data_IF_807363820925
#
_entry.id   IF_807363820925
#
_cell.length_a   1.000
_cell.length_b   1.000
_cell.length_c   1.000
_cell.angle_alpha   90.00
_cell.angle_beta   90.00
_cell.angle_gamma   90.00
#
_symmetry.space_group_name_H-M   'P 1'
#
loop_
_entity.id
_entity.type
_entity.pdbx_description
1 polymer ?
#
# COMPACT_ATOMS: atom_id res chain seq x y z
N UNK A 1 -3.82 -16.25 -3.54
CA UNK A 1 -5.12 -15.66 -3.63
C UNK A 1 -4.86 -15.23 -5.49
N UNK A 2 -5.95 -16.12 -6.22
CA UNK A 2 -5.74 -15.85 -7.44
C UNK A 2 -6.53 -15.02 -7.78
N UNK A 3 -6.25 -14.06 -8.70
CA UNK A 3 -7.05 -12.59 -9.02
C UNK A 3 -7.80 -13.11 -10.43
N UNK A 4 -9.27 -13.33 -10.22
CA UNK A 4 -9.82 -13.38 -11.39
C UNK A 4 -10.11 -12.03 -12.09
N UNK A 5 -9.80 -11.81 -13.40
CA UNK A 5 -10.23 -10.64 -13.79
C UNK A 5 -8.83 -8.92 -13.91
N UNK A 6 -7.56 -9.37 -14.35
CA UNK A 6 -6.55 -9.11 -13.56
C UNK A 6 -6.28 -7.45 -13.93
N UNK A 7 -7.00 -6.10 -13.91
CA UNK A 7 -6.62 -5.00 -13.38
C UNK A 7 -4.91 -5.21 -12.79
N UNK A 8 -3.68 -4.89 -13.04
CA UNK A 8 -2.75 -5.40 -12.25
C UNK A 8 -2.99 -4.84 -10.85
N UNK A 9 -2.40 -5.34 -10.04
CA UNK A 9 -2.68 -4.97 -8.53
C UNK A 9 -1.72 -3.39 -8.36
N UNK A 10 -0.87 -3.28 -9.25
CA UNK A 10 0.05 -2.43 -9.34
C UNK A 10 -0.95 -0.97 -9.58
N UNK A 11 -1.64 -1.28 -10.72
CA UNK A 11 -2.61 0.30 -11.23
C UNK A 11 -3.66 0.05 -10.15
N UNK A 12 -4.39 -0.85 -9.29
CA UNK A 12 -5.52 0.21 -8.31
C UNK A 12 -4.72 0.32 -7.36
N UNK A 13 -2.93 0.01 -6.71
CA UNK A 13 -2.23 0.79 -5.94
C UNK A 13 -1.97 2.29 -6.32
N UNK A 14 -1.69 2.39 -7.32
CA UNK A 14 -1.26 3.76 -7.75
C UNK A 14 -2.69 4.83 -7.79
N UNK A 15 -3.51 4.46 -7.79
CA UNK A 15 -4.70 5.20 -7.60
C UNK A 15 -5.61 5.92 -6.10
N UNK A 16 -4.96 4.38 -4.99
CA UNK A 16 -5.43 4.54 -3.88
C UNK A 16 -3.89 5.40 -3.38
N UNK A 17 -2.86 5.40 -3.89
CA UNK A 17 -1.37 6.15 -3.59
C UNK A 17 -1.64 7.39 -3.84
N UNK A 18 -2.30 7.66 -4.85
CA UNK A 18 -2.93 9.31 -5.33
C UNK A 18 -3.53 9.79 -4.32
N UNK A 19 -4.56 9.07 -4.19
CA UNK A 19 -6.02 9.63 -3.24
C UNK A 19 -5.38 9.98 -1.93
N UNK A 20 -4.31 8.98 -1.43
CA UNK A 20 -3.65 9.24 -0.21
C UNK A 20 -2.74 10.59 -0.06
N UNK A 21 -1.95 10.56 -0.77
CA UNK A 21 -0.89 11.54 -0.87
C UNK A 21 -1.94 12.50 -1.29
N UNK A 22 -2.74 12.90 -2.29
CA UNK A 22 -3.76 14.06 -2.82
C UNK A 22 -3.90 14.75 -1.44
N UNK A 23 -4.24 13.74 -0.16
CA UNK A 23 -4.97 14.73 0.97
C UNK A 23 -4.09 16.08 1.27
N UNK A 24 -5.33 16.86 1.91
CA UNK A 24 -4.36 18.24 2.49
C UNK A 24 -4.57 17.95 3.93
N UNK A 25 -3.68 17.32 4.53
CA UNK A 25 -3.35 17.34 5.89
C UNK A 25 -3.64 18.37 6.82
N UNK A 26 -3.43 19.68 6.64
CA UNK A 26 -3.98 20.63 7.47
C UNK A 26 -5.72 20.24 7.41
N UNK A 27 -6.47 20.65 6.57
CA UNK A 27 -7.78 20.29 6.48
C UNK A 27 -7.56 18.82 7.32
N UNK A 28 -7.49 17.69 6.71
CA UNK A 28 -7.85 16.26 7.52
C UNK A 28 -7.53 16.40 8.91
N UNK A 29 -6.77 16.86 9.50
CA UNK A 29 -6.34 17.35 10.58
C UNK A 29 -6.98 17.92 11.76
N UNK A 30 -7.74 19.46 10.90
CA UNK A 30 -9.30 20.38 11.15
C UNK A 30 -10.57 19.31 11.21
N UNK A 31 -10.82 18.54 10.46
CA UNK A 31 -12.16 17.79 10.14
C UNK A 31 -12.00 16.41 11.23
N UNK A 32 -10.86 15.60 11.49
CA UNK A 32 -10.86 14.62 12.27
C UNK A 32 -10.09 14.30 13.74
N UNK A 33 -9.49 15.54 13.83
CA UNK A 33 -8.24 15.82 15.04
C UNK A 33 -9.06 14.93 16.02
N UNK A 34 -10.62 15.62 16.47
CA UNK A 34 -10.71 15.46 17.65
C UNK A 34 -11.12 13.62 17.94
N UNK A 35 -11.77 13.25 16.72
CA UNK A 35 -11.88 11.84 16.41
C UNK A 35 -10.68 10.65 16.77
N UNK A 36 -9.53 11.18 15.78
CA UNK A 36 -8.12 10.52 16.16
C UNK A 36 -7.61 10.60 17.36
N UNK A 37 -7.64 11.90 18.36
CA UNK A 37 -7.34 12.04 19.48
C UNK A 37 -7.80 10.86 20.72
N UNK A 38 -9.00 10.27 20.29
CA UNK A 38 -9.32 9.06 20.98
C UNK A 38 -8.82 8.00 21.00
N UNK A 39 -8.25 7.49 19.70
CA UNK A 39 -7.92 6.44 19.66
C UNK A 39 -6.60 6.51 20.75
N UNK A 40 -6.88 5.60 21.44
CA UNK A 40 -5.56 5.25 22.54
C UNK A 40 -4.41 4.23 22.04
N UNK A 41 -3.90 3.92 21.40
CA UNK A 41 -2.25 3.80 21.11
C UNK A 41 -1.62 3.53 21.43
N UNK A 42 -1.11 2.71 22.34
CA UNK A 42 -0.01 2.99 23.22
C UNK A 42 0.92 1.89 21.96
N UNK A 43 1.67 2.56 21.19
CA UNK A 43 2.83 2.30 20.37
C UNK A 43 3.76 2.42 21.59
N UNK A 44 5.18 1.25 20.81
CA UNK A 44 6.23 0.98 21.53
C UNK A 44 7.10 2.39 22.09
N UNK A 45 6.98 3.16 21.35
CA UNK A 45 7.14 4.49 21.17
C UNK A 45 6.58 5.71 21.96
N UNK A 46 5.37 5.05 22.70
CA UNK A 46 4.94 6.18 23.60
C UNK A 46 3.09 6.72 22.34
N UNK A 47 2.72 7.74 23.08
CA UNK A 47 1.48 8.50 22.66
C UNK A 47 2.33 9.16 21.15
N UNK A 48 2.01 8.56 20.09
CA UNK A 48 2.41 9.25 18.43
C UNK A 48 1.80 10.13 18.34
N UNK A 49 2.10 11.33 18.32
CA UNK A 49 1.23 12.72 17.43
C UNK A 49 1.17 12.02 16.03
N UNK A 50 2.48 11.83 15.47
CA UNK A 50 2.62 10.74 14.20
C UNK A 50 1.15 9.81 13.69
N UNK A 51 0.85 9.03 15.02
CA UNK A 51 -0.64 8.43 14.55
C UNK A 51 -1.68 9.08 14.78
N UNK A 52 -1.77 10.08 15.18
CA UNK A 52 -2.49 11.05 15.02
C UNK A 52 -3.07 11.60 13.88
N UNK A 53 -2.14 12.42 13.10
CA UNK A 53 -1.79 12.67 11.84
C UNK A 53 -1.92 11.77 10.73
N UNK A 54 -1.47 10.63 11.03
CA UNK A 54 -1.47 9.33 10.44
C UNK A 54 -3.23 8.80 9.98
N UNK A 55 -3.99 9.03 11.52
CA UNK A 55 -5.63 8.70 11.89
C UNK A 55 -5.97 10.14 10.69
N UNK A 56 -5.84 10.90 10.78
CA UNK A 56 -6.47 12.10 10.26
C UNK A 56 -6.66 12.23 8.86
N UNK A 57 -5.19 11.78 8.03
CA UNK A 57 -4.84 11.75 6.44
C UNK A 57 -5.94 10.36 6.25
N UNK A 58 -5.85 8.90 7.12
CA UNK A 58 -6.85 8.07 6.73
C UNK A 58 -8.24 8.09 6.29
N UNK A 59 -8.87 8.92 7.47
CA UNK A 59 -9.90 8.85 7.37
C UNK A 59 -10.28 10.04 6.48
N UNK A 60 -9.91 10.97 5.98
CA UNK A 60 -10.13 12.12 4.77
C UNK A 60 -9.74 10.71 3.52
N UNK A 61 -8.85 10.14 3.31
CA UNK A 61 -8.74 9.03 2.24
C UNK A 61 -9.82 8.24 2.24
N UNK A 62 -10.37 7.48 3.19
CA UNK A 62 -11.15 6.55 3.03
C UNK A 62 -12.65 7.63 2.83
N UNK A 63 -13.38 8.53 3.09
CA UNK A 63 -14.08 9.42 3.07
C UNK A 63 -14.10 9.85 1.76
N UNK A 64 -13.06 9.99 0.97
CA UNK A 64 -12.56 10.42 -0.25
C UNK A 64 -13.15 9.39 -1.22
N UNK A 65 -12.59 8.02 -0.77
CA UNK A 65 -12.93 6.95 -2.07
C UNK A 65 -14.49 6.44 -1.58
N UNK A 66 -15.04 6.67 -0.65
CA UNK A 66 -16.81 6.46 -0.21
C UNK A 66 -17.13 6.96 -0.93
N UNK A 67 -17.29 8.84 -0.54
CA UNK A 67 -18.33 9.21 -1.63
C UNK A 67 -18.05 9.37 -3.01
N UNK A 68 -16.78 9.47 -3.60
CA UNK A 68 -16.60 9.24 -5.25
C UNK A 68 -17.07 7.59 -5.67
N UNK A 69 -17.09 6.73 -4.75
CA UNK A 69 -17.88 5.57 -5.82
C UNK A 69 -19.16 5.26 -5.01
N UNK A 70 -20.16 6.27 -5.17
CA UNK A 70 -21.55 6.05 -4.58
C UNK A 70 -21.87 5.78 -3.24
N UNK A 71 -21.19 5.76 -2.11
CA UNK A 71 -20.83 5.38 -1.04
C UNK A 71 -20.80 3.45 -0.78
N UNK A 72 -19.46 3.38 -1.81
CA UNK A 72 -18.84 1.96 -1.36
C UNK A 72 -17.44 2.46 -1.11
N UNK A 73 -16.65 1.40 -0.57
CA UNK A 73 -15.44 0.76 -0.69
C UNK A 73 -15.24 -0.63 -1.37
N UNK A 74 -14.18 -0.29 -1.86
CA UNK A 74 -13.93 -1.87 -2.86
C UNK A 74 -12.66 -2.18 -1.71
N UNK A 75 -12.42 -3.25 -1.98
CA UNK A 75 -11.34 -3.97 -1.16
C UNK A 75 -10.17 -3.60 -1.17
N UNK A 76 -9.71 -3.06 -2.49
CA UNK A 76 -8.31 -2.54 -2.76
C UNK A 76 -7.89 -0.93 -1.66
N UNK A 77 -9.11 -0.45 -1.35
CA UNK A 77 -9.10 0.99 -0.66
C UNK A 77 -8.46 0.73 0.78
N UNK A 78 -9.12 -0.34 1.34
CA UNK A 78 -8.49 -1.18 2.31
C UNK A 78 -7.37 -1.49 2.37
N UNK A 79 -7.00 -2.66 1.86
CA UNK A 79 -5.60 -3.25 0.78
C UNK A 79 -4.51 -1.97 1.09
N UNK A 80 -4.83 -1.11 0.38
CA UNK A 80 -4.16 0.24 -0.23
C UNK A 80 -3.78 0.75 1.63
N UNK A 81 -4.84 1.08 2.03
CA UNK A 81 -4.33 1.70 3.41
C UNK A 81 -3.69 1.18 4.55
N UNK A 82 -3.72 -0.34 4.33
CA UNK A 82 -2.74 -1.21 5.17
C UNK A 82 -1.74 -1.39 5.06
N UNK A 83 -1.26 -1.48 3.52
CA UNK A 83 0.17 -1.32 3.24
C UNK A 83 1.00 -0.21 3.44
N UNK A 84 -0.15 1.41 2.89
CA UNK A 84 0.48 2.53 3.46
C UNK A 84 0.94 2.96 4.52
N UNK A 85 0.02 2.00 6.00
CA UNK A 85 0.65 2.21 7.06
C UNK A 85 1.76 1.48 7.59
N UNK A 86 1.90 0.34 6.43
CA UNK A 86 3.33 -0.53 6.76
C UNK A 86 4.21 0.07 6.29
N UNK A 87 4.36 0.99 5.35
CA UNK A 87 5.38 1.76 4.86
C UNK A 87 6.07 2.64 5.83
N UNK A 88 5.36 2.72 7.25
CA UNK A 88 6.24 3.31 8.14
C UNK A 88 6.97 2.73 9.64
N UNK A 89 6.38 1.47 9.30
CA UNK A 89 7.41 0.04 9.65
C UNK A 89 8.59 0.46 9.19
N UNK A 90 8.73 0.39 7.91
CA UNK A 90 10.01 0.53 6.76
C UNK A 90 10.61 1.61 7.78
N UNK A 91 10.57 2.70 8.43
CA UNK A 91 10.55 4.34 8.55
C UNK A 91 11.28 4.00 10.14
N UNK A 92 10.96 2.84 10.29
CA UNK A 92 11.71 2.47 11.92
C UNK A 92 10.56 3.14 13.21
N UNK A 93 9.40 3.54 12.41
CA UNK A 93 8.80 4.51 13.60
C UNK A 93 7.60 3.56 14.04
N UNK A 94 6.88 2.06 13.29
CA UNK A 94 5.85 1.19 13.86
C UNK A 94 6.58 -0.26 14.03
N UNK A 95 6.38 -1.10 14.81
CA UNK A 95 6.49 -2.52 14.60
C UNK A 95 5.21 -2.99 13.91
N UNK A 96 5.54 -4.01 13.55
CA UNK A 96 4.67 -5.40 12.98
C UNK A 96 3.31 -5.77 13.52
N UNK A 97 3.33 -5.71 14.75
CA UNK A 97 2.39 -5.53 15.57
C UNK A 97 1.27 -4.72 15.96
N UNK A 98 1.73 -3.81 15.47
CA UNK A 98 1.22 -2.18 15.48
C UNK A 98 0.65 -2.10 14.58
N UNK A 99 0.83 -2.36 13.14
CA UNK A 99 -0.02 -1.78 12.30
C UNK A 99 -1.19 -2.51 12.05
N UNK A 100 -1.05 -4.12 12.47
CA UNK A 100 -2.26 -4.27 12.75
C UNK A 100 -3.74 -3.67 13.63
N UNK A 101 -3.08 -3.43 14.70
CA UNK A 101 -3.65 -2.65 15.42
C UNK A 101 -3.89 -1.27 15.19
N UNK A 102 -3.06 -0.29 14.65
CA UNK A 102 -3.28 0.71 14.28
C UNK A 102 -4.38 0.85 13.04
N UNK A 103 -4.40 -0.12 11.88
CA UNK A 103 -5.18 -0.21 10.89
C UNK A 103 -6.47 -0.92 11.58
N UNK A 104 -6.71 -1.41 12.27
CA UNK A 104 -8.39 -1.77 13.35
C UNK A 104 -8.96 -0.20 13.78
N UNK A 105 -7.80 0.20 14.34
CA UNK A 105 -8.50 1.02 15.32
C UNK A 105 -8.75 2.31 13.80
N UNK A 106 -8.29 2.67 12.97
CA UNK A 106 -8.56 3.76 11.59
C UNK A 106 -9.94 2.90 11.37
N UNK A 107 -10.12 1.79 10.84
CA UNK A 107 -11.30 1.14 10.63
C UNK A 107 -12.59 1.04 11.47
N UNK A 108 -12.42 0.96 12.50
CA UNK A 108 -13.59 1.33 13.35
C UNK A 108 -13.81 2.14 13.52
N UNK A 109 -12.85 3.56 13.82
CA UNK A 109 -13.36 5.19 13.81
C UNK A 109 -14.33 5.15 12.64
N UNK A 110 -13.45 4.62 11.72
CA UNK A 110 -14.22 5.19 9.76
C UNK A 110 -16.09 4.77 9.87
N UNK A 111 -15.96 3.79 10.51
CA UNK A 111 -17.19 2.68 10.74
C UNK A 111 -18.03 3.78 11.46
N UNK A 112 -17.59 4.18 12.68
CA UNK A 112 -17.95 4.71 13.81
C UNK A 112 -18.82 6.32 13.16
N UNK A 113 -18.00 6.74 12.05
CA UNK A 113 -18.09 8.24 11.77
C UNK A 113 -18.71 8.76 10.80
N UNK A 114 -18.54 8.01 10.01
CA UNK A 114 -19.19 7.84 8.54
C UNK A 114 -20.00 6.68 7.88
N UNK A 115 -20.23 5.55 8.54
CA UNK A 115 -20.78 4.44 7.70
C UNK A 115 -22.03 4.14 9.07
N UNK A 116 -23.34 4.41 8.52
CA UNK A 116 -23.89 4.08 9.16
C UNK A 116 -24.95 2.50 8.62
N UNK A 117 -24.27 2.19 10.32
CA UNK A 117 -24.27 0.48 10.16
C UNK A 117 -25.05 -0.41 9.42
N UNK A 118 -25.17 -0.71 8.35
CA UNK A 118 -26.17 -1.49 7.46
C UNK A 118 -25.31 -2.49 5.89
N UNK A 119 -24.38 -1.75 5.79
CA UNK A 119 -23.71 -2.62 5.01
C UNK A 119 -22.37 -2.20 4.44
N UNK A 120 -21.60 -2.59 5.49
CA UNK A 120 -20.30 -2.99 5.24
C UNK A 120 -19.98 -4.55 5.14
N UNK A 121 -20.67 -5.08 4.31
CA UNK A 121 -20.53 -6.66 4.07
C UNK A 121 -18.91 -6.91 3.57
N UNK A 122 -18.56 -7.97 4.79
CA UNK A 122 -17.23 -8.71 4.24
C UNK A 122 -15.95 -7.57 4.48
N UNK A 123 -15.97 -6.88 4.99
CA UNK A 123 -14.67 -6.63 6.27
C UNK A 123 -14.14 -8.29 6.98
N UNK A 124 -12.82 -8.75 5.88
CA UNK A 124 -12.82 -10.04 6.52
C UNK A 124 -11.26 -9.08 7.21
N UNK A 125 -11.21 -9.50 8.48
CA UNK A 125 -10.27 -9.12 9.12
C UNK A 125 -8.52 -9.75 7.82
N UNK A 126 -8.16 -8.65 7.89
CA UNK A 126 -6.79 -9.06 6.51
C UNK A 126 -5.59 -9.56 7.48
N UNK A 127 -5.84 -10.94 7.27
CA UNK A 127 -4.75 -11.46 7.87
C UNK A 127 -3.13 -10.96 6.56
N UNK A 128 -2.65 -10.21 6.31
CA UNK A 128 -1.98 -10.44 5.49
C UNK A 128 -0.63 -10.25 6.47
N UNK A 129 0.03 -11.82 6.22
CA UNK A 129 1.38 -11.90 6.74
C UNK A 129 2.24 -10.68 6.44
N UNK A 130 3.50 -10.77 7.32
CA UNK A 130 5.01 -9.78 7.30
C UNK A 130 5.52 -10.06 5.47
N UNK A 131 5.39 -11.61 5.41
CA UNK A 131 6.06 -12.21 4.17
C UNK A 131 5.17 -11.62 2.75
N UNK A 132 3.61 -11.80 3.28
CA UNK A 132 2.96 -11.39 1.92
C UNK A 132 3.20 -9.99 1.65
N UNK A 133 2.73 -8.92 2.73
CA UNK A 133 3.92 -7.58 2.91
C UNK A 133 4.86 -7.01 2.09
N UNK A 134 5.59 -7.86 2.45
CA UNK A 134 7.09 -7.55 1.98
C UNK A 134 7.57 -7.97 0.37
N UNK A 135 6.52 -9.12 0.01
CA UNK A 135 6.29 -9.46 -1.33
C UNK A 135 5.47 -8.48 -1.93
N UNK A 136 4.44 -7.80 -1.97
CA UNK A 136 3.46 -6.75 -2.02
C UNK A 136 4.54 -5.29 -2.17
N UNK A 137 5.15 -5.33 -1.54
CA UNK A 137 6.15 -4.11 -1.50
C UNK A 137 6.95 -4.19 -2.69
N UNK A 138 7.70 -5.53 -2.85
CA UNK A 138 9.04 -5.87 -3.97
C UNK A 138 8.29 -5.21 -4.80
N UNK A 139 7.01 -6.04 -5.36
CA UNK A 139 6.10 -5.93 -6.20
C UNK A 139 5.83 -4.13 -6.85
N UNK A 140 5.39 -3.05 -5.43
CA UNK A 140 5.38 -2.34 -5.71
C UNK A 140 6.53 -1.35 -6.33
N UNK A 141 7.77 -1.91 -5.51
CA UNK A 141 8.65 -0.92 -5.93
C UNK A 141 9.57 -1.05 -7.43
N UNK A 142 9.58 -2.53 -7.96
CA UNK A 142 9.90 -2.97 -8.91
C UNK A 142 9.00 -2.14 -9.87
N UNK A 143 7.61 -2.40 -9.84
CA UNK A 143 7.03 -1.19 -10.82
C UNK A 143 6.87 0.19 -10.84
N UNK A 144 7.35 0.76 -9.79
CA UNK A 144 7.60 1.89 -9.80
C UNK A 144 8.97 2.21 -10.23
N UNK A 145 9.63 1.67 -10.42
CA UNK A 145 11.04 1.74 -11.05
C UNK A 145 11.21 1.44 -12.76
N UNK A 146 10.09 0.55 -13.01
CA UNK A 146 10.03 0.67 -14.11
C UNK A 146 8.76 1.48 -14.81
N UNK A 147 8.39 2.61 -14.01
CA UNK A 147 7.52 3.79 -14.59
C UNK A 147 8.40 4.28 -14.68
N UNK A 148 9.41 5.06 -13.86
CA UNK A 148 10.53 5.69 -13.43
C UNK A 148 11.51 5.99 -14.89
N UNK A 149 11.86 4.43 -15.21
CA UNK A 149 12.53 3.85 -16.65
C UNK A 149 12.13 4.49 -17.68
N UNK A 150 10.32 4.15 -17.73
CA UNK A 150 10.03 4.64 -18.84
C UNK A 150 9.67 6.06 -19.29
N UNK A 151 9.40 6.78 -18.51
CA UNK A 151 9.52 8.40 -18.35
C UNK A 151 11.01 9.00 -18.38
N UNK A 152 11.78 8.46 -18.34
CA UNK A 152 12.77 8.52 -18.48
C UNK A 152 13.51 8.78 -19.77
N UNK A 153 12.73 7.18 -20.46
CA UNK A 153 13.35 6.83 -22.04
C UNK A 153 12.38 7.40 -23.21
N UNK A 154 10.75 7.62 -22.69
CA UNK A 154 10.29 8.63 -23.55
C UNK A 154 11.12 9.90 -23.86
N UNK A 155 12.11 10.54 -23.52
CA UNK A 155 12.39 12.29 -23.37
C UNK A 155 13.83 11.56 -24.60
N UNK A 156 13.78 10.60 -24.71
CA UNK A 156 14.99 10.01 -25.66
C UNK A 156 16.52 10.56 -25.43
N UNK A 157 16.41 11.64 -24.15
CA UNK A 157 17.87 11.66 -23.89
C UNK A 157 18.80 10.83 -23.31
N UNK A 158 19.02 9.55 -23.82
CA UNK A 158 19.85 8.62 -23.66
C UNK A 158 19.43 7.27 -24.26
N UNK A 159 19.39 7.03 -25.50
CA UNK A 159 18.58 5.51 -26.60
C UNK A 159 19.56 4.90 -25.93
N UNK A 160 20.79 4.46 -25.66
CA UNK A 160 21.38 2.92 -24.91
C UNK A 160 20.98 3.00 -23.68
N UNK A 161 20.90 3.98 -23.09
CA UNK A 161 19.99 3.73 -21.39
C UNK A 161 19.31 2.97 -21.66
N UNK A 162 18.34 3.57 -22.46
CA UNK A 162 16.76 2.68 -22.26
C UNK A 162 16.85 1.16 -23.28
N UNK A 163 18.09 1.08 -24.30
CA UNK A 163 17.88 -0.30 -25.00
C UNK A 163 18.88 -0.88 -24.02
N UNK A 164 19.46 -1.02 -22.88
CA UNK A 164 19.94 -1.11 -22.10
C UNK A 164 19.03 -2.00 -21.00
N UNK A 165 18.37 -0.75 -19.90
CA UNK A 165 17.53 -1.78 -20.04
C UNK A 165 15.89 -2.18 -20.29
N UNK A 166 15.68 -1.95 -21.67
CA UNK A 166 14.65 -3.02 -22.47
C UNK A 166 15.20 -4.32 -22.57
N UNK A 167 16.56 -4.57 -22.77
CA UNK A 167 17.47 -5.91 -22.89
C UNK A 167 17.49 -6.46 -21.59
N UNK A 168 17.54 -5.86 -20.42
CA UNK A 168 17.34 -6.67 -19.17
C UNK A 168 16.43 -6.86 -19.09
N UNK A 169 15.05 -6.21 -18.77
CA UNK A 169 13.32 -6.71 -18.84
C UNK A 169 13.35 -7.71 -19.79
N UNK A 170 13.72 -8.11 -21.34
CA UNK A 170 13.36 -8.76 -21.96
C UNK A 170 14.14 -10.19 -21.92
N UNK A 171 15.56 -9.89 -21.20
CA UNK A 171 16.30 -11.47 -20.45
C UNK A 171 15.22 -12.19 -19.41
N UNK A 172 14.88 -11.05 -18.50
CA UNK A 172 13.86 -11.89 -17.16
C UNK A 172 12.69 -12.64 -18.04
N UNK A 173 12.02 -12.02 -18.91
CA UNK A 173 10.80 -12.52 -19.33
C UNK A 173 11.30 -13.79 -20.13
N UNK A 174 12.57 -14.34 -21.07
CA UNK A 174 12.84 -14.91 -21.42
C UNK A 174 12.76 -16.30 -20.48
N UNK A 175 13.26 -16.18 -19.33
CA UNK A 175 13.40 -16.74 -18.30
C UNK A 175 12.19 -16.86 -17.76
N UNK A 176 11.20 -16.18 -17.67
CA UNK A 176 10.14 -16.79 -17.25
C UNK A 176 9.23 -17.78 -17.92
N UNK A 177 9.81 -18.16 -19.63
CA UNK A 177 9.16 -18.98 -20.06
C UNK A 177 9.54 -20.53 -20.28
N UNK A 178 10.67 -20.94 -19.19
CA UNK A 178 11.18 -22.09 -19.18
C UNK A 178 10.57 -22.35 -18.32
N UNK A 179 9.89 -23.92 -18.24
CA UNK A 179 9.23 -24.62 -17.75
C UNK A 179 9.02 -24.48 -15.99
N UNK A 180 7.55 -24.99 -15.25
CA UNK A 180 7.50 -25.10 -14.05
C UNK A 180 8.08 -25.89 -12.92
N UNK A 181 9.72 -26.10 -13.30
CA UNK A 181 10.43 -27.10 -12.55
C UNK A 181 12.25 -26.70 -12.17
N UNK A 182 11.48 -25.60 -11.46
CA UNK A 182 12.45 -25.68 -10.47
C UNK A 182 12.21 -24.36 -8.97
N UNK A 183 11.84 -25.66 -8.10
CA UNK A 183 11.23 -24.83 -6.90
C UNK A 183 12.82 -23.88 -6.61
N UNK A 184 12.37 -22.82 -6.02
CA UNK A 184 13.58 -21.67 -5.88
C UNK A 184 13.57 -22.39 -4.42
N UNK A 185 15.42 -23.10 -3.96
CA UNK A 185 15.46 -23.36 -2.38
C UNK A 185 16.14 -21.60 -1.97
N UNK A 186 15.73 -21.54 -0.65
CA UNK A 186 16.28 -20.40 -0.36
C UNK A 186 17.76 -19.97 0.20
N UNK A 187 18.91 -21.00 -0.59
CA UNK A 187 20.28 -21.21 -0.52
C UNK A 187 21.03 -20.67 -1.18
N UNK A 188 20.35 -19.91 -2.27
CA UNK A 188 21.28 -19.24 -3.30
C UNK A 188 21.63 -18.09 -3.55
N UNK A 189 21.12 -17.18 -2.13
CA UNK A 189 20.95 -15.28 -1.99
C UNK A 189 22.32 -15.54 -1.00
N UNK A 190 22.73 -16.00 -0.57
CA UNK A 190 24.15 -16.15 -0.32
C UNK A 190 25.42 -15.87 -0.67
N UNK A 191 25.15 -16.00 -1.56
CA UNK A 191 26.97 -16.41 -2.72
C UNK A 191 26.84 -15.16 -3.87
N UNK A 192 26.46 -14.04 -3.03
CA UNK A 192 26.99 -12.12 -3.98
C UNK A 192 27.72 -12.12 -2.85
N UNK A 193 29.19 -12.45 -3.61
CA UNK A 193 30.41 -11.56 -2.81
C UNK A 193 30.60 -10.24 -3.53
#
# INVERSE_FOLDING_TARGET
>A
MILQGDVPLHILFTKYEKAIHAINNKRAITLWKNDCDTIKINTSIGFNPYVTVMCCQAMEYLKEVYDKKGNSLDKFAFEYLYYWIYTYKRKNILESEEIKKIYMEFINLFKEKIYDNTEVYDFKEYSITDEELQKLNNLYEMHKSIILIKDKCKNNKNPEYCNTVKNIIEEFYLQGTVNPRETCSPKELNNCK
#
